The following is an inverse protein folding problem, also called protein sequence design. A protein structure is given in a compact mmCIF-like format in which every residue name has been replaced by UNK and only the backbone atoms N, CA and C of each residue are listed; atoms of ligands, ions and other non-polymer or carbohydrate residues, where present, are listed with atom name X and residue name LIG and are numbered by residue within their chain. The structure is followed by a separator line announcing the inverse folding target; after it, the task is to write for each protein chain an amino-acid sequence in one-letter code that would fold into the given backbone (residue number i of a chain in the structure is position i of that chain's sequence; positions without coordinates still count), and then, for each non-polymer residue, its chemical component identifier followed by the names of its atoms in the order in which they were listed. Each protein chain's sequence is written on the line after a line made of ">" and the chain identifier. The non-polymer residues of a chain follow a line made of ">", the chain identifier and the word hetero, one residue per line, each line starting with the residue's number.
data_IF_185105038879
#
_entry.id   IF_185105038879
#
_cell.length_a   1.000
_cell.length_b   1.000
_cell.length_c   1.000
_cell.angle_alpha   90.00
_cell.angle_beta   90.00
_cell.angle_gamma   90.00
#
_symmetry.space_group_name_H-M   'P 1'
#
loop_
_entity.id
_entity.type
_entity.pdbx_description
1 polymer ?
#
# COMPACT_ATOMS: atom_id res chain seq x y z
N UNK A 1 -52.63 -30.55 18.53
CA UNK A 1 -52.39 -31.76 17.81
C UNK A 1 -51.32 -30.79 16.64
N UNK A 2 -50.00 -31.35 16.16
CA UNK A 2 -49.12 -30.56 15.33
C UNK A 2 -49.26 -30.43 14.09
N UNK A 3 -49.47 -29.72 13.34
CA UNK A 3 -48.72 -29.85 11.66
C UNK A 3 -47.98 -28.76 11.49
N UNK A 4 -46.75 -29.48 11.34
CA UNK A 4 -45.47 -29.02 11.31
C UNK A 4 -45.26 -28.14 9.77
N UNK A 5 -45.18 -27.01 9.51
CA UNK A 5 -44.78 -26.26 8.34
C UNK A 5 -43.28 -26.61 8.33
N UNK A 6 -42.74 -27.48 7.60
CA UNK A 6 -41.81 -28.08 7.22
C UNK A 6 -41.00 -26.59 6.34
N UNK A 7 -40.51 -25.51 7.00
CA UNK A 7 -39.61 -24.94 6.16
C UNK A 7 -38.37 -25.69 5.94
N UNK A 8 -38.62 -25.59 3.98
CA UNK A 8 -37.27 -26.41 3.62
C UNK A 8 -36.17 -25.29 3.54
N UNK A 9 -34.63 -25.67 4.08
CA UNK A 9 -33.86 -25.09 4.27
C UNK A 9 -33.03 -25.20 2.70
N UNK A 10 -33.07 -23.84 1.86
CA UNK A 10 -32.45 -23.89 0.82
C UNK A 10 -31.03 -24.15 1.73
N UNK A 11 -29.81 -24.41 -0.02
CA UNK A 11 -29.24 -25.30 -0.03
C UNK A 11 -28.24 -23.89 0.10
N UNK A 12 -27.79 -22.74 1.95
CA UNK A 12 -26.68 -21.96 2.27
C UNK A 12 -25.72 -22.02 1.65
N UNK A 13 -25.11 -23.09 0.70
CA UNK A 13 -24.38 -22.82 -0.39
C UNK A 13 -24.06 -21.57 -1.61
N UNK A 14 -23.60 -20.42 -1.60
CA UNK A 14 -23.77 -20.06 -3.12
C UNK A 14 -22.89 -20.51 -3.74
N UNK A 15 -23.85 -21.28 -5.28
CA UNK A 15 -23.29 -21.98 -6.27
C UNK A 15 -22.05 -21.23 -6.74
N UNK A 16 -20.97 -22.22 -6.57
CA UNK A 16 -20.00 -21.57 -7.28
C UNK A 16 -19.86 -21.29 -8.76
N UNK A 17 -21.10 -21.30 -9.53
CA UNK A 17 -21.78 -20.61 -10.88
C UNK A 17 -21.61 -19.04 -10.81
N UNK A 18 -20.96 -18.39 -11.72
CA UNK A 18 -20.89 -16.72 -11.88
C UNK A 18 -22.28 -16.24 -12.54
N UNK A 19 -22.63 -15.14 -11.64
CA UNK A 19 -24.02 -14.82 -11.62
C UNK A 19 -24.43 -14.69 -13.15
N UNK A 20 -25.62 -14.49 -13.25
CA UNK A 20 -25.88 -14.25 -14.87
C UNK A 20 -25.11 -13.17 -15.41
N UNK A 21 -25.01 -11.62 -14.60
CA UNK A 21 -24.71 -10.94 -14.88
C UNK A 21 -23.01 -10.24 -14.33
N UNK A 22 -22.21 -11.34 -14.03
CA UNK A 22 -21.14 -11.50 -13.14
C UNK A 22 -20.01 -10.55 -14.04
N UNK A 23 -19.61 -9.47 -13.60
CA UNK A 23 -18.50 -8.65 -14.22
C UNK A 23 -17.17 -9.84 -15.20
N UNK A 24 -17.12 -10.54 -14.42
CA UNK A 24 -16.16 -11.94 -14.94
C UNK A 24 -16.67 -12.37 -16.63
N UNK A 25 -17.64 -12.36 -16.57
CA UNK A 25 -18.49 -13.01 -17.74
C UNK A 25 -17.84 -11.93 -19.04
N UNK A 26 -17.73 -10.67 -18.35
CA UNK A 26 -17.46 -9.56 -19.78
C UNK A 26 -15.77 -9.76 -19.93
N UNK A 27 -15.68 -10.04 -21.12
CA UNK A 27 -14.05 -10.15 -21.60
C UNK A 27 -13.31 -9.45 -21.81
N UNK A 28 -13.47 -8.13 -21.66
CA UNK A 28 -12.56 -7.05 -21.58
C UNK A 28 -12.20 -6.93 -20.04
N UNK A 29 -12.91 -7.01 -19.15
CA UNK A 29 -13.33 -6.80 -17.74
C UNK A 29 -12.16 -8.44 -17.40
N UNK A 30 -12.55 -9.77 -17.51
CA UNK A 30 -12.09 -10.93 -17.34
C UNK A 30 -10.70 -10.72 -17.16
N UNK A 31 -10.26 -9.94 -18.44
CA UNK A 31 -8.73 -10.10 -18.84
C UNK A 31 -7.88 -9.22 -18.02
N UNK A 32 -8.61 -7.93 -17.84
CA UNK A 32 -8.31 -7.09 -16.63
C UNK A 32 -7.99 -7.07 -15.75
N UNK A 33 -9.03 -8.18 -14.61
CA UNK A 33 -9.08 -8.68 -14.06
C UNK A 33 -7.95 -10.27 -13.65
N UNK A 34 -8.03 -10.72 -14.33
CA UNK A 34 -6.70 -11.93 -14.26
C UNK A 34 -5.11 -11.25 -14.36
N UNK A 35 -5.18 -10.19 -15.29
CA UNK A 35 -4.06 -9.21 -15.10
C UNK A 35 -3.41 -8.85 -13.76
N UNK A 36 -4.63 -8.10 -13.41
CA UNK A 36 -4.29 -7.59 -12.04
C UNK A 36 -3.69 -8.67 -11.21
N UNK A 37 -4.70 -9.93 -10.83
CA UNK A 37 -4.18 -10.75 -10.46
C UNK A 37 -2.81 -11.43 -10.21
N UNK A 38 -2.27 -11.51 -11.51
CA UNK A 38 -0.85 -12.01 -11.86
C UNK A 38 0.20 -11.22 -11.90
N UNK A 39 -0.33 -9.36 -12.35
CA UNK A 39 0.28 -8.91 -11.83
C UNK A 39 0.69 -8.49 -10.24
N UNK A 40 -0.40 -8.72 -9.47
CA UNK A 40 -0.60 -8.75 -7.92
C UNK A 40 0.49 -9.55 -7.35
N UNK A 41 0.59 -11.19 -7.82
CA UNK A 41 1.47 -11.89 -7.63
C UNK A 41 3.02 -11.97 -7.91
N UNK A 42 2.94 -11.13 -9.05
CA UNK A 42 4.26 -11.16 -9.53
C UNK A 42 5.10 -9.85 -8.64
N UNK A 43 4.82 -8.76 -8.16
CA UNK A 43 4.57 -7.61 -7.42
C UNK A 43 4.77 -8.61 -6.19
N UNK A 44 4.26 -9.14 -5.47
CA UNK A 44 4.60 -9.74 -4.08
C UNK A 44 5.99 -10.48 -4.04
N UNK A 45 5.94 -11.32 -5.03
CA UNK A 45 7.40 -11.88 -5.27
C UNK A 45 8.47 -11.17 -5.58
N UNK A 46 8.42 -9.77 -6.14
CA UNK A 46 9.53 -8.84 -6.21
C UNK A 46 9.75 -8.05 -4.87
N UNK A 47 8.79 -7.69 -3.83
CA UNK A 47 8.84 -7.04 -3.25
C UNK A 47 9.75 -7.97 -1.79
N UNK A 48 9.40 -9.00 -2.05
CA UNK A 48 10.19 -10.04 -1.24
C UNK A 48 11.80 -10.44 -1.73
N UNK A 49 11.84 -10.49 -2.79
CA UNK A 49 13.04 -11.11 -3.66
C UNK A 49 14.12 -10.06 -3.58
N UNK A 50 13.43 -8.97 -3.66
CA UNK A 50 14.55 -7.56 -4.08
C UNK A 50 15.19 -7.67 -2.69
N UNK A 51 14.77 -7.06 -1.55
CA UNK A 51 15.50 -7.21 -0.25
C UNK A 51 16.16 -8.88 0.12
N UNK A 52 15.38 -9.62 -0.35
CA UNK A 52 16.13 -11.04 0.16
C UNK A 52 17.68 -10.87 -0.78
N UNK A 53 17.57 -10.51 -1.69
CA UNK A 53 18.76 -10.86 -3.08
C UNK A 53 19.74 -9.80 -2.42
N UNK A 54 19.34 -8.22 -1.79
CA UNK A 54 20.44 -7.29 -1.46
C UNK A 54 20.96 -7.85 -0.09
N UNK A 55 19.95 -8.57 1.14
CA UNK A 55 20.25 -9.02 2.26
C UNK A 55 21.25 -10.23 2.14
N UNK A 56 21.30 -11.58 1.09
CA UNK A 56 21.89 -12.68 0.97
C UNK A 56 23.12 -12.67 0.58
N UNK A 57 23.22 -12.00 -0.68
CA UNK A 57 23.90 -12.12 -2.08
C UNK A 57 25.07 -10.77 -1.97
N UNK A 58 24.60 -9.73 -1.80
CA UNK A 58 25.70 -8.50 -1.28
C UNK A 58 25.46 -8.10 -0.34
N UNK A 59 24.93 -8.77 1.06
CA UNK A 59 25.62 -8.79 2.39
C UNK A 59 24.88 -7.54 3.02
N UNK A 60 23.96 -6.87 2.17
CA UNK A 60 23.82 -5.11 2.40
C UNK A 60 23.58 -4.79 3.74
N UNK A 61 24.12 -3.85 4.43
CA UNK A 61 23.64 -2.97 5.70
C UNK A 61 22.81 -2.60 5.63
N UNK A 62 22.20 -2.07 6.98
CA UNK A 62 21.20 -1.50 7.26
C UNK A 62 20.66 -0.47 6.44
N UNK A 63 21.87 0.40 6.57
CA UNK A 63 21.60 1.96 5.83
C UNK A 63 21.61 1.70 4.29
N UNK A 64 22.03 0.49 3.68
CA UNK A 64 22.35 0.65 2.73
C UNK A 64 20.90 0.07 2.29
N UNK A 65 19.96 -0.90 2.76
CA UNK A 65 18.81 -0.93 2.99
C UNK A 65 17.69 0.33 3.20
N UNK A 66 17.81 1.09 3.41
CA UNK A 66 17.20 2.26 4.23
C UNK A 66 17.43 3.52 2.48
N UNK A 67 18.95 3.07 2.05
CA UNK A 67 18.52 4.08 0.96
C UNK A 67 18.00 3.37 -0.80
N UNK A 68 17.70 2.17 0.07
CA UNK A 68 17.30 1.36 -1.42
C UNK A 68 15.71 2.09 -1.47
N UNK A 69 15.09 1.88 -0.43
CA UNK A 69 13.68 1.94 -0.30
C UNK A 69 13.26 3.81 -0.18
N UNK A 70 14.54 4.73 0.37
CA UNK A 70 14.57 5.82 -0.30
C UNK A 70 14.96 6.14 -1.50
N UNK A 71 15.04 5.48 -2.30
CA UNK A 71 15.45 5.74 -3.73
C UNK A 71 14.31 5.21 -4.88
N UNK A 72 13.27 4.48 -4.05
CA UNK A 72 12.19 3.29 -4.56
C UNK A 72 11.27 4.88 -4.14
N UNK A 73 11.22 5.45 -3.27
CA UNK A 73 10.44 6.38 -2.91
C UNK A 73 10.17 7.93 -3.59
N UNK A 74 11.79 7.80 -3.98
CA UNK A 74 12.14 9.41 -4.18
C UNK A 74 11.12 9.96 -5.64
N UNK A 75 11.13 8.96 -6.68
CA UNK A 75 10.52 8.41 -7.66
C UNK A 75 9.21 9.18 -7.69
N UNK A 76 8.26 9.38 -6.62
CA UNK A 76 6.76 9.46 -6.45
C UNK A 76 6.76 10.88 -5.77
N UNK A 77 7.94 11.13 -5.12
CA UNK A 77 8.41 12.63 -4.73
C UNK A 77 8.32 13.56 -6.02
N UNK A 78 8.96 13.50 -6.86
CA UNK A 78 9.73 13.68 -8.19
C UNK A 78 8.88 14.24 -9.29
N UNK A 79 8.46 12.85 -9.71
CA UNK A 79 7.30 12.66 -11.16
C UNK A 79 6.17 12.84 -10.21
N UNK A 80 5.81 12.05 -9.60
CA UNK A 80 4.15 12.31 -9.45
C UNK A 80 3.77 13.58 -10.02
N UNK A 81 4.51 15.02 -10.26
CA UNK A 81 3.83 15.72 -10.50
C UNK A 81 3.37 16.23 -12.11
N UNK A 82 4.73 15.71 -13.04
CA UNK A 82 4.79 15.36 -14.51
C UNK A 82 4.25 14.47 -14.33
N UNK A 83 3.88 13.00 -13.93
CA UNK A 83 3.24 12.21 -14.70
C UNK A 83 1.87 12.26 -14.59
N UNK A 84 1.11 13.16 -13.43
CA UNK A 84 -0.33 13.17 -13.55
C UNK A 84 -1.04 14.24 -14.62
N UNK A 85 0.10 15.17 -15.13
CA UNK A 85 -0.30 16.09 -15.93
C UNK A 85 0.15 15.63 -17.49
N UNK A 86 1.09 14.77 -17.74
CA UNK A 86 1.27 13.50 -18.90
C UNK A 86 0.04 12.43 -18.86
N UNK A 87 -0.43 12.15 -18.20
CA UNK A 87 -1.23 11.08 -17.87
C UNK A 87 -2.88 11.08 -18.74
N UNK A 88 -2.82 12.96 -18.01
CA UNK A 88 -3.96 13.78 -18.91
C UNK A 88 -4.45 13.62 -20.19
N UNK A 89 -3.04 13.42 -21.23
CA UNK A 89 -2.64 13.57 -22.65
C UNK A 89 -2.52 12.73 -23.35
N UNK A 90 -2.23 11.46 -22.56
CA UNK A 90 -2.08 10.40 -23.24
C UNK A 90 -2.91 9.16 -23.05
N UNK A 91 -3.32 8.40 -24.26
CA UNK A 91 -3.89 6.66 -23.53
C UNK A 91 -3.14 6.53 -22.61
N UNK A 92 -4.26 6.11 -21.42
CA UNK A 92 -4.28 5.16 -20.18
C UNK A 92 -3.53 3.89 -19.81
N UNK A 93 -4.27 3.10 -20.99
CA UNK A 93 -3.83 1.44 -21.33
C UNK A 93 -2.55 1.13 -21.90
N UNK A 94 -2.31 1.99 -22.44
CA UNK A 94 -0.71 1.79 -23.41
C UNK A 94 0.45 2.13 -22.04
N UNK A 95 -0.24 3.12 -21.65
CA UNK A 95 1.02 3.72 -20.04
C UNK A 95 1.22 1.98 -19.42
N UNK A 96 0.16 1.97 -18.96
CA UNK A 96 -0.44 0.59 -18.00
C UNK A 96 0.36 -0.35 -18.11
N UNK A 97 0.37 -0.98 -19.97
CA UNK A 97 1.51 -2.07 -20.26
C UNK A 97 2.49 -1.68 -20.80
N UNK A 98 3.07 -0.61 -21.01
CA UNK A 98 4.79 0.16 -21.02
C UNK A 98 5.43 -0.04 -19.78
N UNK A 99 4.48 0.17 -18.90
CA UNK A 99 4.66 -0.29 -17.14
C UNK A 99 4.84 -1.39 -16.59
N UNK A 100 4.29 -2.28 -16.93
CA UNK A 100 4.41 -3.38 -16.42
C UNK A 100 6.08 -4.28 -17.13
N UNK A 101 5.92 -4.13 -18.47
CA UNK A 101 7.33 -4.46 -19.17
C UNK A 101 8.58 -3.94 -18.71
N UNK A 102 8.10 -2.55 -18.54
CA UNK A 102 9.28 -2.03 -17.90
C UNK A 102 9.75 -1.95 -16.47
N UNK A 103 8.88 -2.53 -15.53
CA UNK A 103 8.77 -3.49 -14.62
C UNK A 103 9.33 -4.96 -14.90
N UNK A 104 9.53 -5.82 -15.33
CA UNK A 104 9.37 -7.23 -15.93
C UNK A 104 10.71 -7.00 -16.24
N UNK A 105 11.25 -5.91 -17.29
CA UNK A 105 12.72 -6.09 -17.89
C UNK A 105 13.70 -5.29 -16.79
N UNK A 106 13.49 -4.38 -16.21
CA UNK A 106 14.07 -3.70 -15.00
C UNK A 106 14.25 -4.96 -13.75
N UNK A 107 13.36 -5.69 -13.44
CA UNK A 107 13.65 -6.93 -12.84
C UNK A 107 14.63 -8.27 -13.28
N UNK A 108 14.45 -8.72 -14.82
CA UNK A 108 15.17 -9.14 -15.24
C UNK A 108 16.64 -9.22 -15.30
N UNK A 109 16.94 -7.79 -15.05
CA UNK A 109 18.20 -7.08 -15.32
C UNK A 109 18.89 -7.69 -13.91
N UNK A 110 18.28 -7.92 -12.72
CA UNK A 110 18.84 -8.41 -11.64
C UNK A 110 19.91 -9.62 -11.66
N UNK A 111 18.70 -11.19 -12.13
CA UNK A 111 19.31 -12.23 -12.12
C UNK A 111 20.51 -12.03 -12.98
N UNK A 112 20.06 -11.36 -14.30
CA UNK A 112 21.68 -11.17 -15.66
C UNK A 112 22.74 -10.97 -15.05
N UNK A 113 22.91 -9.68 -14.31
CA UNK A 113 23.80 -9.23 -14.05
C UNK A 113 24.84 -9.98 -12.91
N UNK A 114 23.69 -10.56 -11.57
CA UNK A 114 23.95 -11.86 -10.57
C UNK A 114 24.75 -12.86 -11.67
N UNK A 115 24.03 -13.36 -12.71
CA UNK A 115 24.67 -14.35 -12.98
C UNK A 115 26.18 -13.87 -14.10
N UNK A 116 26.27 -12.25 -14.19
CA UNK A 116 27.79 -12.06 -14.88
C UNK A 116 28.48 -11.52 -13.83
N UNK A 117 28.26 -12.05 -12.33
CA UNK A 117 29.01 -11.73 -11.34
C UNK A 117 29.31 -9.71 -10.90
N UNK A 118 28.51 -8.85 -11.43
CA UNK A 118 28.68 -7.69 -11.54
C UNK A 118 27.21 -7.01 -10.78
N UNK A 119 26.73 -7.69 -9.85
CA UNK A 119 25.35 -7.30 -9.21
C UNK A 119 26.05 -6.60 -7.83
N UNK A 120 25.56 -5.60 -8.21
CA UNK A 120 25.96 -4.22 -6.76
C UNK A 120 24.95 -3.64 -6.15
N UNK A 121 25.18 -2.96 -4.98
CA UNK A 121 24.08 -2.15 -4.83
C UNK A 121 23.77 -1.59 -5.45
N UNK A 122 24.13 -0.71 -5.59
CA UNK A 122 24.07 0.23 -7.23
C UNK A 122 23.27 0.10 -8.08
N UNK A 123 23.38 -0.90 -8.58
CA UNK A 123 22.60 -1.67 -9.24
C UNK A 123 21.34 -1.80 -9.04
N UNK A 124 21.45 -2.39 -7.53
CA UNK A 124 19.85 -2.57 -7.07
C UNK A 124 18.84 -0.99 -6.99
N UNK A 125 19.85 -0.12 -6.27
CA UNK A 125 19.14 1.14 -6.53
C UNK A 125 18.93 1.81 -7.96
N UNK A 126 19.15 1.43 -8.84
CA UNK A 126 19.32 2.02 -10.16
C UNK A 126 17.56 1.44 -10.72
N UNK A 127 17.49 -0.28 -10.49
CA UNK A 127 16.49 -0.62 -10.41
C UNK A 127 15.39 -0.74 -9.78
N UNK A 128 15.41 -0.29 -8.57
CA UNK A 128 14.57 0.42 -7.49
C UNK A 128 14.37 1.75 -7.78
N UNK A 129 15.12 2.40 -8.23
CA UNK A 129 14.43 3.89 -8.94
C UNK A 129 13.53 3.62 -10.20
N UNK A 130 14.09 2.50 -10.88
CA UNK A 130 12.87 2.44 -12.29
C UNK A 130 11.43 2.06 -11.40
N UNK A 131 11.84 1.08 -10.66
CA UNK A 131 10.83 0.38 -10.00
C UNK A 131 9.59 1.42 -9.55
N UNK A 132 10.30 2.51 -8.66
CA UNK A 132 9.47 3.27 -7.91
C UNK A 132 8.87 4.38 -9.06
N UNK A 133 9.57 4.89 -9.98
CA UNK A 133 9.05 5.54 -11.65
C UNK A 133 7.90 5.15 -11.75
N UNK A 134 7.67 3.78 -12.38
CA UNK A 134 6.71 2.76 -12.78
C UNK A 134 5.76 3.09 -12.24
N UNK A 135 5.81 2.41 -11.11
CA UNK A 135 5.07 2.36 -9.59
C UNK A 135 4.13 3.71 -9.99
N UNK A 136 4.88 4.85 -9.80
CA UNK A 136 4.29 6.30 -9.84
C UNK A 136 3.38 6.83 -11.38
N UNK A 137 3.37 6.22 -11.89
CA UNK A 137 3.21 6.82 -13.22
C UNK A 137 2.09 5.68 -13.48
N UNK A 138 2.33 4.45 -13.71
CA UNK A 138 1.76 3.17 -14.66
C UNK A 138 0.69 3.27 -13.03
N UNK A 139 1.21 2.72 -12.19
CA UNK A 139 0.22 2.57 -11.30
C UNK A 139 -0.85 3.56 -11.06
N UNK A 140 -1.04 5.00 -11.20
CA UNK A 140 -1.98 5.84 -11.39
C UNK A 140 -2.61 5.44 -12.48
N UNK A 141 -2.14 4.97 -13.75
CA UNK A 141 -2.71 4.62 -14.95
C UNK A 141 -3.62 3.41 -14.63
N UNK A 142 -3.64 2.46 -13.95
CA UNK A 142 -3.93 1.13 -14.30
C UNK A 142 -5.05 1.58 -13.45
N UNK A 143 -5.37 2.17 -12.51
CA UNK A 143 -6.39 2.92 -11.42
C UNK A 143 -7.83 3.39 -12.33
N UNK A 144 -6.93 4.38 -13.22
CA UNK A 144 -7.87 4.87 -14.04
C UNK A 144 -8.30 3.77 -15.10
N UNK A 145 -7.60 3.46 -15.81
CA UNK A 145 -8.24 2.21 -17.11
C UNK A 145 -9.43 1.59 -16.59
N UNK A 146 -9.62 0.86 -15.01
CA UNK A 146 -10.59 0.19 -14.47
C UNK A 146 -11.65 1.21 -14.79
N UNK A 147 -11.66 2.93 -14.12
CA UNK A 147 -12.70 3.10 -14.26
C UNK A 147 -13.40 3.56 -15.21
N UNK A 148 -12.39 3.12 -16.44
CA UNK A 148 -12.93 3.55 -18.28
C UNK A 148 -13.38 1.71 -18.90
N UNK A 149 -13.04 0.86 -18.16
CA UNK A 149 -13.58 -0.53 -18.47
C UNK A 149 -14.96 -0.42 -17.71
N UNK A 150 -15.42 -0.04 -16.92
CA UNK A 150 -16.84 -0.12 -15.89
C UNK A 150 -17.28 1.16 -15.87
N UNK A 151 -18.58 0.50 -16.09
CA UNK A 151 -19.49 1.50 -15.75
C UNK A 151 -19.86 2.24 -14.43
N UNK A 152 -19.99 3.10 -14.21
CA UNK A 152 -20.07 3.93 -12.91
C UNK A 152 -21.24 2.78 -11.81
N UNK A 153 -21.95 2.40 -12.34
CA UNK A 153 -23.03 1.73 -11.58
C UNK A 153 -22.53 0.50 -11.16
N UNK A 154 -21.51 0.01 -11.75
CA UNK A 154 -20.67 -1.15 -11.19
C UNK A 154 -19.31 -1.14 -11.03
N UNK A 155 -19.01 0.12 -10.81
CA UNK A 155 -17.81 0.35 -10.09
C UNK A 155 -16.96 -0.36 -8.54
N UNK A 156 -18.36 -0.48 -8.02
CA UNK A 156 -18.09 -1.05 -6.47
C UNK A 156 -18.23 -2.47 -6.72
N UNK A 157 -18.99 -2.87 -7.91
CA UNK A 157 -18.57 -4.70 -7.69
C UNK A 157 -17.26 -4.71 -8.02
N UNK A 158 -16.97 -3.75 -9.33
CA UNK A 158 -15.29 -4.01 -9.43
C UNK A 158 -14.25 -3.73 -8.90
N UNK A 159 -14.51 -2.89 -7.80
CA UNK A 159 -13.67 -2.43 -6.84
C UNK A 159 -13.52 -3.76 -5.97
N UNK A 160 -14.52 -4.24 -5.43
CA UNK A 160 -14.54 -5.80 -4.59
C UNK A 160 -13.70 -6.64 -5.38
N UNK A 161 -14.67 -7.11 -6.44
CA UNK A 161 -13.13 -8.39 -7.28
C UNK A 161 -11.75 -7.87 -7.55
N UNK A 162 -11.60 -6.75 -7.79
CA UNK A 162 -9.90 -6.49 -7.45
C UNK A 162 -9.33 -6.01 -6.27
N UNK A 163 -10.42 -5.71 -4.88
CA UNK A 163 -9.49 -6.13 -3.88
C UNK A 163 -9.23 -7.43 -3.64
N UNK A 164 -10.10 -8.21 -3.56
CA UNK A 164 -10.04 -9.86 -4.01
C UNK A 164 -8.99 -10.33 -4.56
N UNK A 165 -8.62 -10.10 -5.46
CA UNK A 165 -7.77 -10.56 -6.34
C UNK A 165 -6.12 -10.32 -5.71
N UNK A 166 -6.04 -8.53 -5.27
CA UNK A 166 -5.19 -8.20 -5.16
C UNK A 166 -4.72 -8.63 -3.50
N UNK A 167 -5.72 -8.99 -2.46
CA UNK A 167 -5.56 -9.38 -1.12
C UNK A 167 -5.26 -11.22 -1.13
N UNK A 168 -5.73 -11.67 -2.12
CA UNK A 168 -5.32 -13.24 -2.47
C UNK A 168 -3.93 -13.24 -2.75
N UNK A 169 -3.25 -12.53 -3.69
CA UNK A 169 -2.39 -12.06 -3.63
C UNK A 169 -1.23 -11.93 -2.70
N UNK A 170 -1.73 -10.82 -2.08
CA UNK A 170 -0.98 -10.58 -0.46
C UNK A 170 -0.71 -11.48 0.51
N UNK A 171 -2.03 -12.22 0.61
CA UNK A 171 -1.96 -13.68 1.39
C UNK A 171 -1.08 -14.81 0.91
N UNK A 172 -0.96 -15.14 -0.08
CA UNK A 172 -0.55 -16.27 -0.97
C UNK A 172 0.81 -15.78 -1.53
N UNK A 173 1.28 -14.56 -2.27
CA UNK A 173 2.09 -13.99 -2.78
C UNK A 173 3.54 -14.48 -1.70
N UNK A 174 3.54 -14.09 -0.42
CA UNK A 174 5.05 -13.82 -0.12
C UNK A 174 5.37 -15.31 0.76
N UNK A 175 4.36 -16.28 0.77
CA UNK A 175 5.06 -17.50 1.22
C UNK A 175 5.33 -18.36 -0.11
N UNK A 176 4.49 -18.37 -1.14
CA UNK A 176 4.61 -18.58 -2.31
C UNK A 176 5.94 -18.23 -2.97
N UNK A 177 6.52 -17.20 -3.00
CA UNK A 177 7.52 -16.48 -2.78
C UNK A 177 9.06 -16.83 -2.34
N UNK A 178 8.92 -16.74 -0.65
CA UNK A 178 9.41 -17.27 -0.03
C UNK A 178 9.81 -18.77 -0.40
N UNK A 179 9.01 -19.97 -0.54
CA UNK A 179 9.15 -21.40 -0.80
C UNK A 179 9.74 -21.26 -2.39
N UNK A 180 9.88 -20.44 -3.51
CA UNK A 180 10.01 -20.16 -4.73
C UNK A 180 11.68 -19.84 -4.66
N UNK A 181 12.34 -18.78 -3.54
CA UNK A 181 13.63 -18.10 -3.14
C UNK A 181 14.12 -19.25 -2.78
N UNK A 182 13.75 -20.50 -2.13
CA UNK A 182 14.37 -20.88 -1.02
C UNK A 182 14.43 -22.33 -2.00
N UNK A 183 14.04 -22.46 -3.06
CA UNK A 183 14.08 -23.78 -3.68
C UNK A 183 15.02 -23.17 -5.00
N UNK A 184 14.57 -21.82 -5.71
CA UNK A 184 15.92 -21.63 -6.62
C UNK A 184 16.65 -20.20 -6.41
N UNK A 185 16.39 -20.00 -5.23
CA UNK A 185 17.48 -18.39 -5.15
C UNK A 185 16.44 -17.19 -5.61
N UNK A 186 16.95 -16.17 -4.76
CA UNK A 186 16.11 -14.84 -5.12
C UNK A 186 16.60 -14.36 -6.31
N UNK A 187 17.64 -14.78 -7.13
CA UNK A 187 17.61 -14.16 -8.60
C UNK A 187 16.78 -14.50 -9.69
N UNK A 188 15.95 -15.82 -9.39
CA UNK A 188 15.38 -16.75 -10.12
C UNK A 188 14.39 -16.58 -9.55
N UNK A 189 13.83 -16.42 -8.55
CA UNK A 189 12.74 -15.97 -8.07
C UNK A 189 11.98 -14.53 -9.24
N UNK A 190 12.92 -13.54 -8.66
CA UNK A 190 13.05 -12.42 -9.62
C UNK A 190 12.53 -12.50 -11.39
N UNK A 191 13.68 -13.64 -11.46
CA UNK A 191 13.02 -14.24 -13.22
C UNK A 191 11.37 -14.57 -13.43
N UNK A 192 10.72 -15.05 -12.59
CA UNK A 192 9.42 -15.78 -12.52
C UNK A 192 8.55 -14.67 -12.38
N UNK A 193 8.76 -13.62 -11.06
CA UNK A 193 8.18 -12.41 -11.11
C UNK A 193 7.91 -11.73 -12.06
N UNK A 194 9.22 -11.47 -12.94
CA UNK A 194 9.30 -10.27 -14.42
C UNK A 194 8.01 -11.36 -15.11
N UNK A 195 8.31 -12.86 -15.14
CA UNK A 195 7.47 -13.76 -16.20
C UNK A 195 6.26 -13.49 -16.04
N UNK A 196 5.88 -13.31 -14.56
CA UNK A 196 4.26 -13.44 -14.28
C UNK A 196 4.00 -11.67 -15.22
N UNK A 197 4.57 -10.96 -14.85
CA UNK A 197 4.83 -9.69 -14.98
C UNK A 197 4.68 -9.30 -16.88
N UNK A 198 5.14 -10.05 -17.53
CA UNK A 198 5.16 -10.09 -18.92
C UNK A 198 3.83 -10.78 -19.42
N UNK A 199 3.39 -11.81 -18.72
CA UNK A 199 2.28 -12.26 -18.70
C UNK A 199 1.01 -11.36 -19.28
N UNK A 200 0.93 -10.90 -17.68
CA UNK A 200 0.21 -9.60 -16.96
C UNK A 200 -0.16 -8.78 -18.37
N UNK A 201 1.22 -8.02 -19.22
CA UNK A 201 0.89 -6.93 -20.25
C UNK A 201 0.70 -8.08 -21.09
N UNK A 202 0.78 -9.00 -21.78
CA UNK A 202 0.31 -9.79 -22.79
C UNK A 202 -1.02 -10.11 -22.93
N UNK A 203 -1.57 -10.49 -21.41
CA UNK A 203 -2.94 -10.20 -21.35
C UNK A 203 -3.94 -9.10 -21.64
N UNK A 204 -3.38 -8.02 -21.56
CA UNK A 204 -3.52 -6.59 -21.67
C UNK A 204 -3.92 -6.56 -23.29
N UNK A 205 -3.04 -6.94 -23.80
CA UNK A 205 -3.00 -6.66 -25.17
C UNK A 205 -3.94 -6.82 -26.46
N UNK A 206 -4.28 -5.74 -26.72
CA UNK A 206 -5.43 -6.07 -27.75
C UNK A 206 -6.91 -5.44 -26.91
N UNK A 207 -6.94 -5.01 -25.66
CA UNK A 207 -7.88 -5.04 -25.17
C UNK A 207 -8.03 -3.68 -25.45
N UNK A 208 -9.34 -3.37 -25.85
CA UNK A 208 -10.00 -2.15 -26.77
C UNK A 208 -10.43 -0.97 -25.53
N UNK A 209 -10.14 -0.33 -24.96
CA UNK A 209 -10.84 0.54 -23.83
C UNK A 209 -11.19 1.66 -24.43
N UNK A 210 -12.38 2.38 -24.66
CA UNK A 210 -13.06 3.31 -25.40
C UNK A 210 -12.70 4.43 -24.12
N UNK A 211 -11.69 5.31 -24.39
CA UNK A 211 -10.91 6.21 -23.56
C UNK A 211 -11.72 7.70 -24.42
N UNK A 212 -12.51 7.70 -23.15
CA UNK A 212 -13.20 9.27 -23.28
C UNK A 212 -11.96 10.36 -22.98
N UNK A 213 -11.70 11.22 -23.85
CA UNK A 213 -10.56 12.05 -23.73
C UNK A 213 -11.21 13.48 -23.32
N UNK A 214 -11.42 13.88 -21.65
CA UNK A 214 -11.65 15.26 -21.07
C UNK A 214 -10.56 15.69 -21.83
N UNK A 215 -10.81 16.69 -22.61
CA UNK A 215 -10.02 17.85 -22.30
C UNK A 215 -9.79 18.70 -21.12
N UNK A 216 -8.79 18.58 -20.03
CA UNK A 216 -8.38 19.49 -19.50
C UNK A 216 -6.92 20.45 -19.80
N UNK A 217 -7.41 21.16 -20.50
CA UNK A 217 -6.32 21.89 -21.21
C UNK A 217 -5.78 22.48 -20.14
N UNK A 218 -5.81 23.00 -18.94
CA UNK A 218 -5.19 23.94 -17.89
C UNK A 218 -4.67 23.22 -16.49
N UNK A 219 -4.79 22.39 -16.36
CA UNK A 219 -4.30 21.64 -15.17
C UNK A 219 -2.48 22.22 -15.00
N UNK A 220 -2.70 23.22 -14.17
CA UNK A 220 -1.33 23.37 -13.25
C UNK A 220 -0.70 22.73 -11.89
N UNK A 221 -0.35 21.81 -12.19
CA UNK A 221 -0.38 20.98 -10.76
C UNK A 221 0.25 21.78 -9.23
N UNK A 222 1.47 22.53 -9.85
CA UNK A 222 1.97 23.59 -9.06
C UNK A 222 1.45 24.52 -8.10
N UNK A 223 0.05 25.08 -9.43
CA UNK A 223 -0.51 25.98 -8.67
C UNK A 223 -2.07 25.35 -7.90
N UNK A 224 -2.25 24.17 -8.27
CA UNK A 224 -2.90 23.20 -7.55
C UNK A 224 -2.64 22.46 -6.40
N UNK A 225 -1.81 22.41 -6.38
CA UNK A 225 -1.00 21.91 -5.01
C UNK A 225 -0.53 23.19 -4.20
N UNK A 226 -0.19 24.20 -4.07
CA UNK A 226 -0.50 25.46 -3.77
C UNK A 226 -1.77 26.07 -3.04
N UNK A 227 -2.97 25.51 -4.16
CA UNK A 227 -4.69 25.78 -3.40
C UNK A 227 -4.57 24.75 -2.88
N UNK A 228 -4.21 23.36 -3.16
CA UNK A 228 -4.37 22.31 -2.02
C UNK A 228 -3.67 22.74 -0.53
N UNK A 229 -2.47 22.92 -0.67
CA UNK A 229 -1.62 23.12 0.56
C UNK A 229 -2.24 24.46 1.60
N UNK A 230 -3.02 25.26 1.02
CA UNK A 230 -3.60 26.78 1.30
C UNK A 230 -4.64 26.24 1.77
N UNK A 231 -5.54 25.09 1.05
CA UNK A 231 -6.79 24.70 1.94
C UNK A 231 -6.36 23.40 3.10
N UNK A 232 -5.35 22.40 2.77
CA UNK A 232 -4.85 22.02 4.20
C UNK A 232 -4.51 23.05 5.23
N UNK A 233 -3.93 23.99 4.78
CA UNK A 233 -3.54 25.06 6.23
C UNK A 233 -4.65 25.55 6.72
N UNK A 234 -5.64 26.09 6.04
CA UNK A 234 -6.85 26.28 6.68
C UNK A 234 -8.35 25.41 7.48
N UNK A 235 -7.78 24.14 7.02
CA UNK A 235 -8.76 23.29 7.57
C UNK A 235 -8.00 22.70 8.52
N UNK A 236 -7.86 22.54 9.92
CA UNK A 236 -7.53 21.95 10.78
C UNK A 236 -7.49 20.88 11.13
N UNK A 237 -8.47 20.07 10.46
CA UNK A 237 -8.57 18.75 10.64
C UNK A 237 -7.74 17.80 9.10
N UNK A 238 -7.57 18.48 8.14
CA UNK A 238 -6.61 17.97 7.23
C UNK A 238 -4.91 18.04 7.73
N UNK A 239 -4.86 19.06 8.07
CA UNK A 239 -3.13 19.21 8.81
C UNK A 239 -3.23 18.03 9.66
N UNK A 240 -3.84 17.65 10.78
CA UNK A 240 -3.74 16.64 11.95
C UNK A 240 -4.29 15.26 11.21
N UNK A 241 -4.53 14.85 10.30
CA UNK A 241 -4.79 13.63 9.12
C UNK A 241 -2.73 13.86 8.23
N UNK A 242 -2.69 14.89 7.77
CA UNK A 242 -1.62 14.65 7.69
C UNK A 242 -0.43 14.34 8.45
N UNK A 243 -0.26 15.22 9.35
CA UNK A 243 0.93 14.64 10.39
C UNK A 243 0.29 13.44 10.95
N UNK A 244 -0.61 12.62 11.25
CA UNK A 244 -1.33 11.41 11.65
C UNK A 244 -0.40 10.56 10.96
N UNK A 245 -1.42 10.37 9.27
CA UNK A 245 -0.63 9.71 8.69
C UNK A 245 0.72 9.58 8.16
N UNK A 246 1.43 10.84 7.81
CA UNK A 246 2.76 10.90 7.48
C UNK A 246 3.50 10.26 8.44
N UNK A 247 3.43 10.64 9.94
CA UNK A 247 4.17 10.35 11.10
C UNK A 247 4.13 8.37 11.25
N UNK A 248 2.55 7.94 10.73
CA UNK A 248 2.55 6.63 10.52
C UNK A 248 3.82 6.02 9.42
N UNK A 249 3.67 6.71 8.24
CA UNK A 249 4.63 6.31 7.24
C UNK A 249 5.94 6.42 7.28
N UNK A 250 6.44 7.95 8.01
CA UNK A 250 7.50 7.68 8.63
C UNK A 250 7.88 6.75 9.31
N UNK A 251 7.35 6.31 10.47
CA UNK A 251 7.58 4.77 11.05
C UNK A 251 7.74 3.49 10.55
N UNK A 252 6.64 3.22 9.44
CA UNK A 252 6.41 2.55 9.01
C UNK A 252 7.44 1.89 7.88
N UNK A 253 7.90 3.08 7.35
CA UNK A 253 9.39 2.96 6.79
C UNK A 253 10.43 2.94 7.28
N UNK A 254 10.76 3.01 8.32
CA UNK A 254 11.67 2.95 9.52
C UNK A 254 11.60 1.53 9.95
N UNK A 255 10.62 0.77 10.40
CA UNK A 255 10.15 -0.63 10.68
C UNK A 255 11.10 -1.33 9.30
N UNK A 256 9.87 -0.95 8.05
CA UNK A 256 9.82 -1.73 6.56
C UNK A 256 11.26 -2.00 6.29
N UNK A 257 12.68 -1.12 6.52
CA UNK A 257 14.14 -1.30 6.28
C UNK A 257 14.65 -2.55 6.75
N UNK A 258 14.12 -2.38 7.85
CA UNK A 258 14.78 -3.37 8.84
C UNK A 258 14.41 -5.19 9.09
N UNK A 259 12.91 -5.31 9.19
CA UNK A 259 12.45 -5.83 9.28
C UNK A 259 12.86 -7.36 8.85
N UNK A 260 13.05 -7.26 7.04
CA UNK A 260 13.71 -8.12 6.08
C UNK A 260 15.23 -8.97 7.11
N UNK A 261 16.09 -7.58 7.44
CA UNK A 261 17.67 -8.23 8.17
C UNK A 261 17.46 -8.27 9.22
N UNK A 262 16.32 -8.25 9.89
CA UNK A 262 15.96 -8.96 11.44
C UNK A 262 15.70 -10.20 11.47
N UNK A 263 14.86 -10.75 10.08
CA UNK A 263 14.17 -11.73 10.13
C UNK A 263 15.71 -12.77 9.49
N UNK A 264 16.21 -12.39 8.76
CA UNK A 264 17.21 -13.41 8.27
C UNK A 264 18.48 -13.15 8.98
N UNK A 265 18.85 -12.09 9.69
CA UNK A 265 20.30 -11.83 10.69
C UNK A 265 19.94 -12.20 12.04
N UNK A 266 18.93 -11.71 12.45
CA UNK A 266 18.70 -11.73 14.19
C UNK A 266 18.36 -13.58 14.24
N UNK A 267 17.05 -13.72 13.99
CA UNK A 267 16.39 -14.61 13.87
C UNK A 267 16.43 -16.05 13.31
N UNK A 268 17.83 -15.81 12.37
CA UNK A 268 18.07 -16.92 11.42
C UNK A 268 17.16 -17.87 10.57
N UNK A 269 15.91 -17.25 10.38
CA UNK A 269 14.88 -17.23 9.61
C UNK A 269 15.14 -17.63 7.83
N UNK A 270 15.08 -18.95 7.47
CA UNK A 270 14.70 -19.54 5.99
C UNK A 270 14.24 -18.47 5.50
N UNK A 271 14.30 -18.55 4.37
CA UNK A 271 13.16 -17.43 2.97
C UNK A 271 12.14 -17.88 3.36
N UNK A 272 11.70 -18.90 3.28
CA UNK A 272 10.15 -19.38 3.09
C UNK A 272 9.69 -18.98 4.34
N UNK A 273 10.31 -19.23 5.76
CA UNK A 273 9.75 -19.14 6.46
C UNK A 273 9.69 -17.39 7.02
N UNK A 274 10.60 -16.31 6.49
CA UNK A 274 9.81 -14.82 6.02
C UNK A 274 8.78 -14.71 5.25
N UNK A 275 8.65 -15.29 4.12
CA UNK A 275 7.60 -15.45 3.28
C UNK A 275 6.31 -15.87 3.79
N UNK A 276 6.38 -16.94 4.59
CA UNK A 276 5.17 -16.99 5.51
C UNK A 276 4.77 -16.73 6.42
N UNK A 277 5.73 -15.70 7.15
CA UNK A 277 5.51 -14.44 8.09
C UNK A 277 4.91 -13.22 7.26
N UNK A 278 4.98 -13.10 6.03
CA UNK A 278 4.64 -12.12 5.39
C UNK A 278 3.01 -12.45 4.75
N UNK A 279 2.75 -13.92 4.71
CA UNK A 279 1.68 -13.80 4.44
C UNK A 279 1.05 -13.56 5.95
N UNK A 280 1.42 -13.31 7.04
CA UNK A 280 0.55 -12.79 8.16
C UNK A 280 0.00 -11.50 7.57
N UNK A 281 1.39 -10.57 7.22
CA UNK A 281 0.70 -9.41 6.71
C UNK A 281 -0.59 -8.94 6.13
N UNK A 282 -1.25 -10.17 5.27
CA UNK A 282 -2.12 -10.09 4.53
C UNK A 282 -3.00 -10.56 5.07
N UNK A 283 -3.04 -11.47 5.65
CA UNK A 283 -4.03 -12.22 6.57
C UNK A 283 -4.65 -11.27 7.52
N UNK A 284 -3.52 -10.03 8.44
CA UNK A 284 -4.13 -8.87 9.03
C UNK A 284 -4.90 -7.90 8.07
N UNK A 285 -4.93 -7.59 6.41
CA UNK A 285 -5.16 -7.20 5.69
C UNK A 285 -6.55 -7.35 5.40
N UNK A 286 -6.43 -8.32 5.41
CA UNK A 286 -8.06 -9.21 5.04
C UNK A 286 -8.63 -8.80 6.26
N UNK A 287 -8.44 -9.29 7.37
CA UNK A 287 -9.10 -9.21 8.54
C UNK A 287 -9.56 -7.63 8.79
N UNK A 288 -8.83 -6.76 8.83
CA UNK A 288 -9.09 -5.41 8.99
C UNK A 288 -9.70 -4.50 7.83
N UNK A 289 -10.46 -5.58 6.23
CA UNK A 289 -10.85 -5.15 5.24
C UNK A 289 -12.31 -5.62 5.45
N UNK A 290 -12.54 -6.88 6.43
CA UNK A 290 -14.21 -7.27 6.79
C UNK A 290 -14.43 -6.79 8.60
N UNK A 291 -13.57 -6.58 8.76
CA UNK A 291 -14.20 -6.04 10.34
C UNK A 291 -14.05 -4.71 10.27
N UNK A 292 -13.17 -3.72 9.94
CA UNK A 292 -12.76 -2.51 9.69
C UNK A 292 -14.29 -0.79 9.40
N UNK A 293 -15.17 -1.74 8.88
CA UNK A 293 -16.65 -1.20 8.90
C UNK A 293 -16.93 -1.56 10.12
N UNK A 294 -16.93 -2.43 10.67
CA UNK A 294 -17.94 -2.65 12.22
C UNK A 294 -16.93 -2.32 12.88
N UNK A 295 -15.41 -2.01 12.97
CA UNK A 295 -14.78 -1.20 14.02
C UNK A 295 -15.41 0.69 14.26
N UNK A 296 -15.06 0.77 12.53
CA UNK A 296 -15.62 2.84 12.24
C UNK A 296 -16.69 2.67 12.97
N UNK A 297 -17.83 2.00 12.54
CA UNK A 297 -18.88 2.16 12.98
C UNK A 297 -19.52 2.32 14.41
N UNK A 298 -18.55 1.49 15.12
CA UNK A 298 -18.67 1.78 16.46
C UNK A 298 -17.76 2.58 17.32
N UNK A 299 -16.77 2.78 17.05
CA UNK A 299 -15.63 3.60 17.52
C UNK A 299 -15.65 4.97 16.80
N UNK A 300 -15.96 5.55 15.35
CA UNK A 300 -16.18 6.57 14.43
C UNK A 300 -14.80 6.38 13.83
N UNK A 301 -14.60 6.74 12.73
CA UNK A 301 -13.42 7.26 12.26
C UNK A 301 -12.08 7.50 12.37
N UNK A 302 -12.43 9.09 13.48
CA UNK A 302 -11.39 9.56 14.19
C UNK A 302 -10.50 8.24 14.97
N UNK A 303 -11.12 7.75 16.33
CA UNK A 303 -10.41 6.56 17.13
C UNK A 303 -10.10 5.45 16.12
N UNK A 304 -11.08 5.10 15.14
CA UNK A 304 -10.56 3.67 14.63
C UNK A 304 -9.56 4.14 13.51
N UNK A 305 -8.63 4.99 13.26
CA UNK A 305 -7.24 5.55 12.69
C UNK A 305 -6.28 5.37 13.50
N UNK A 306 -6.51 6.03 14.78
CA UNK A 306 -5.38 5.93 16.05
C UNK A 306 -5.73 4.38 16.66
N UNK A 307 -6.89 3.40 16.61
CA UNK A 307 -6.51 2.44 16.76
C UNK A 307 -5.63 1.32 15.74
N UNK A 308 -5.78 1.97 14.67
CA UNK A 308 -4.96 1.35 13.73
C UNK A 308 -3.42 1.80 13.62
N UNK A 309 -3.20 2.72 14.46
CA UNK A 309 -1.56 3.85 14.34
C UNK A 309 -1.38 2.91 15.04
N UNK A 310 -2.12 2.68 16.53
CA UNK A 310 -1.45 1.72 17.72
C UNK A 310 -1.55 0.34 16.84
N UNK A 311 -1.91 -0.24 16.63
CA UNK A 311 -1.91 -1.59 16.49
C UNK A 311 -0.92 -1.78 15.94
N UNK A 312 -0.16 -0.61 14.73
CA UNK A 312 1.12 -0.74 14.08
C UNK A 312 2.14 -0.81 14.86
N UNK A 313 2.28 0.71 15.72
CA UNK A 313 3.30 0.95 16.67
C UNK A 313 3.37 -0.31 17.98
N UNK A 314 2.32 -1.04 18.23
CA UNK A 314 2.23 -1.83 19.20
C UNK A 314 3.24 -3.43 18.36
N UNK A 315 2.86 -3.69 17.01
CA UNK A 315 3.26 -4.40 16.42
C UNK A 315 4.68 -4.12 16.18
N UNK A 316 5.14 -2.78 15.97
CA UNK A 316 6.81 -2.37 15.79
C UNK A 316 7.33 -2.71 17.00
N UNK A 317 7.10 -2.46 17.89
CA UNK A 317 7.96 -2.68 19.30
C UNK A 317 7.84 -4.47 20.04
N UNK A 318 6.82 -5.41 18.96
CA UNK A 318 7.18 -6.71 19.78
C UNK A 318 8.67 -7.11 19.59
N UNK A 319 9.27 -6.85 18.57
CA UNK A 319 10.49 -8.04 17.94
C UNK A 319 11.19 -6.66 18.61
N UNK A 320 11.63 -6.08 19.27
CA UNK A 320 12.15 -4.90 19.94
C UNK A 320 12.09 -5.57 21.33
N UNK A 321 11.52 -6.29 21.84
CA UNK A 321 11.20 -6.45 23.01
C UNK A 321 11.57 -7.94 23.20
N UNK A 322 11.09 -8.52 22.66
CA UNK A 322 11.40 -10.24 21.99
C UNK A 322 12.33 -10.58 20.66
N UNK A 323 13.25 -10.81 20.73
CA UNK A 323 13.69 -10.56 19.56
C UNK A 323 15.01 -12.16 19.21
N UNK A 324 14.62 -13.15 20.24
CA UNK A 324 15.05 -14.68 20.08
C UNK A 324 14.32 -15.91 20.40
N UNK A 325 14.56 -16.65 19.80
CA UNK A 325 14.11 -17.98 19.54
C UNK A 325 12.10 -18.43 18.71
N UNK A 326 11.75 -18.94 19.41
CA UNK A 326 10.42 -18.81 18.90
C UNK A 326 9.40 -18.19 19.22
N UNK A 327 9.78 -17.50 20.34
CA UNK A 327 8.89 -16.24 20.49
C UNK A 327 9.42 -14.83 20.05
N UNK A 328 10.29 -14.65 19.08
CA UNK A 328 10.98 -14.06 18.40
C UNK A 328 10.11 -14.31 17.36
N UNK A 329 10.47 -15.04 16.82
CA UNK A 329 9.43 -15.56 15.26
C UNK A 329 7.83 -15.52 15.47
N UNK A 330 7.08 -15.53 16.84
CA UNK A 330 5.81 -15.36 16.93
C UNK A 330 5.49 -13.69 17.45
N UNK A 331 7.20 -13.02 17.71
CA UNK A 331 6.35 -11.32 17.79
C UNK A 331 6.97 -10.82 16.44
N UNK A 332 7.64 -11.46 15.45
CA UNK A 332 7.26 -10.68 14.38
C UNK A 332 6.65 -11.06 13.45
N UNK A 333 6.01 -12.30 13.31
CA UNK A 333 4.94 -12.87 12.47
C UNK A 333 3.42 -11.59 13.14
N UNK A 334 3.31 -11.86 14.34
CA UNK A 334 2.71 -10.55 15.21
C UNK A 334 2.66 -9.53 14.92
N UNK A 335 3.89 -9.06 14.85
CA UNK A 335 4.12 -7.53 14.21
C UNK A 335 3.47 -7.40 12.66
N UNK A 336 3.65 -8.69 11.29
CA UNK A 336 3.11 -8.17 10.31
C UNK A 336 1.44 -8.41 10.41
N UNK A 337 0.66 -9.22 11.20
CA UNK A 337 -0.55 -9.16 11.59
C UNK A 337 -0.61 -8.15 12.15
N UNK A 338 -0.24 -7.37 12.85
CA UNK A 338 -0.39 -5.99 13.21
C UNK A 338 -0.32 -4.92 12.61
N UNK A 339 0.76 -4.65 11.88
CA UNK A 339 0.67 -3.88 10.76
C UNK A 339 -0.17 -4.17 9.71
N UNK A 340 -0.39 -4.96 9.20
CA UNK A 340 -1.49 -5.24 8.03
C UNK A 340 -3.10 -4.23 8.32
N UNK A 341 -3.31 -4.82 10.08
CA UNK A 341 -4.47 -4.22 10.35
C UNK A 341 -4.42 -2.68 10.77
N UNK A 342 -3.35 -2.62 11.05
CA UNK A 342 -3.49 -0.94 11.59
C UNK A 342 -3.44 -0.62 10.32
N UNK A 343 -2.30 -0.60 9.20
CA UNK A 343 -2.80 0.02 8.24
C UNK A 343 -3.36 -0.09 7.23
N UNK A 344 -4.26 -0.92 7.61
CA UNK A 344 -6.13 -0.99 6.44
C UNK A 344 -6.95 0.01 7.24
N UNK A 345 -6.95 -0.24 9.09
CA UNK A 345 -8.09 0.43 9.76
C UNK A 345 -7.69 2.04 9.30
N UNK A 346 -5.96 2.38 9.34
CA UNK A 346 -5.71 3.86 9.40
C UNK A 346 -6.04 4.69 7.81
N UNK A 347 -5.81 3.82 7.06
CA UNK A 347 -6.02 4.03 5.32
C UNK A 347 -7.27 4.52 4.88
N UNK A 348 -8.38 3.72 5.37
CA UNK A 348 -9.53 3.70 5.37
C UNK A 348 -10.24 4.83 6.13
N UNK A 349 -9.85 5.24 6.83
CA UNK A 349 -10.41 5.88 7.36
C UNK A 349 -10.17 7.74 7.30
N UNK A 350 -8.32 7.47 6.80
CA UNK A 350 -8.10 8.34 6.93
C UNK A 350 -8.98 9.17 5.18
N UNK A 351 -9.29 8.20 4.55
CA UNK A 351 -9.66 8.56 3.15
C UNK A 351 -10.71 9.14 3.34
N UNK A 352 -11.84 8.19 3.82
CA UNK A 352 -13.00 8.95 4.24
C UNK A 352 -13.35 10.25 5.36
N UNK A 353 -12.51 10.06 6.18
CA UNK A 353 -12.32 11.89 6.87
C UNK A 353 -11.85 12.85 5.90
N UNK A 354 -11.11 12.74 4.92
CA UNK A 354 -10.67 13.55 3.82
C UNK A 354 -11.84 14.01 2.99
N UNK A 355 -12.01 13.07 2.44
CA UNK A 355 -13.06 12.86 1.11
C UNK A 355 -14.73 13.79 1.81
N UNK A 356 -14.68 13.62 3.43
CA UNK A 356 -15.84 14.18 4.10
C UNK A 356 -15.83 15.91 3.99
N UNK A 357 -14.42 16.16 4.17
CA UNK A 357 -14.32 17.61 4.82
C UNK A 357 -13.46 18.54 3.67
N UNK A 358 -13.71 17.57 2.22
CA UNK A 358 -13.02 18.57 0.85
C UNK A 358 -14.42 18.50 -0.08
N UNK A 359 -14.46 19.74 -0.15
CA UNK A 359 -15.56 20.02 -1.01
C UNK A 359 -15.22 19.65 -2.74
N UNK A 360 -16.20 18.97 -3.38
CA UNK A 360 -16.04 18.35 -4.66
C UNK A 360 -15.29 19.26 -5.93
N UNK A 361 -15.50 20.18 -6.28
CA UNK A 361 -14.08 20.69 -7.10
C UNK A 361 -12.89 21.15 -6.46
N UNK A 362 -12.43 20.31 -5.43
CA UNK A 362 -11.43 20.53 -4.69
C UNK A 362 -10.51 18.72 -4.60
N UNK A 363 -11.64 18.33 -4.41
CA UNK A 363 -11.46 17.18 -4.27
C UNK A 363 -9.91 16.52 -5.15
N UNK A 364 -9.90 16.58 -6.17
CA UNK A 364 -8.64 15.94 -7.12
C UNK A 364 -7.38 16.71 -6.63
N UNK A 365 -7.72 17.64 -6.61
CA UNK A 365 -5.93 19.08 -5.82
C UNK A 365 -5.57 18.33 -4.39
N UNK A 366 -6.50 18.69 -3.66
CA UNK A 366 -6.71 18.18 -2.22
C UNK A 366 -6.15 16.60 -2.24
N UNK A 367 -6.38 15.75 -3.22
CA UNK A 367 -5.96 14.55 -2.96
C UNK A 367 -4.63 14.24 -3.57
N UNK A 368 -3.94 14.74 -4.10
CA UNK A 368 -2.78 14.59 -4.53
C UNK A 368 -1.90 15.99 -3.50
N UNK A 369 -2.49 16.82 -2.90
CA UNK A 369 -1.41 17.29 -1.90
C UNK A 369 -1.23 16.20 -1.01
N UNK A 370 -2.24 15.75 -0.42
CA UNK A 370 -2.37 15.20 1.06
C UNK A 370 -1.80 13.70 0.45
N UNK A 371 -1.39 13.50 -0.65
CA UNK A 371 -0.72 11.89 -0.71
C UNK A 371 0.45 12.33 -0.67
N UNK A 372 1.16 13.78 -1.67
CA UNK A 372 2.40 14.13 -1.50
C UNK A 372 3.09 14.45 -0.16
N UNK A 373 1.91 15.15 0.77
CA UNK A 373 2.37 15.53 2.42
C UNK A 373 2.95 13.78 3.48
N UNK A 374 2.27 12.96 2.81
CA UNK A 374 1.58 11.74 3.88
C UNK A 374 2.99 10.62 3.21
N UNK A 375 3.46 11.33 1.58
CA UNK A 375 4.65 10.17 1.54
C UNK A 375 5.68 10.99 1.59
N UNK A 376 6.21 12.12 1.64
CA UNK A 376 7.25 12.86 1.83
C UNK A 376 8.34 12.42 2.96
N UNK A 377 7.51 12.08 4.13
CA UNK A 377 7.96 11.33 5.32
C UNK A 377 8.38 9.89 5.01
N UNK A 378 8.53 9.26 4.38
CA UNK A 378 8.74 7.84 3.98
C UNK A 378 10.25 8.17 3.81
N UNK A 379 11.29 8.57 3.00
CA UNK A 379 12.24 8.51 2.53
C UNK A 379 13.52 8.35 4.03
N UNK A 380 12.99 9.68 4.18
CA UNK A 380 13.58 10.22 5.74
C UNK A 380 13.48 8.88 7.32
N UNK A 381 12.27 8.68 7.11
CA UNK A 381 12.00 7.10 8.16
C UNK A 381 12.54 6.03 7.67
N UNK A 382 12.47 5.74 6.01
CA UNK A 382 13.45 4.72 5.78
C UNK A 382 15.31 4.83 5.98
N UNK A 383 15.43 5.69 5.98
CA UNK A 383 16.78 6.44 6.39
C UNK A 383 17.37 6.41 7.48
N UNK A 384 16.45 6.72 8.51
CA UNK A 384 16.17 6.56 9.45
C UNK A 384 16.45 5.44 10.83
N UNK A 385 15.36 4.97 9.98
CA UNK A 385 15.16 3.20 10.41
C UNK A 385 16.86 2.50 10.08
N UNK A 386 17.42 2.42 8.70
CA UNK A 386 18.14 2.16 8.39
C UNK A 386 19.68 2.63 8.97
N UNK A 387 19.96 3.84 9.30
CA UNK A 387 20.78 4.20 10.31
C UNK A 387 20.93 3.43 11.73
N UNK A 388 19.95 3.51 12.30
CA UNK A 388 19.82 3.12 13.93
C UNK A 388 19.91 2.25 13.45
N UNK A 389 19.30 0.93 12.45
CA UNK A 389 19.54 -0.56 12.43
C UNK A 389 21.19 -0.99 12.47
N UNK A 390 21.96 -0.17 11.99
CA UNK A 390 23.55 -0.08 11.57
C UNK A 390 24.20 -0.04 12.53
N UNK A 391 23.88 1.00 13.66
CA UNK A 391 24.65 2.42 14.58
C UNK A 391 24.06 1.36 16.44
N UNK A 392 22.96 1.19 16.04
CA UNK A 392 22.32 0.56 17.57
C UNK A 392 21.76 -1.07 17.37
N UNK A 393 20.94 -1.41 16.69
CA UNK A 393 21.18 -2.80 16.44
C UNK A 393 19.62 -2.57 15.56
N UNK A 394 19.36 -4.38 15.05
CA UNK A 394 18.07 -4.54 14.02
C UNK A 394 16.95 -4.31 15.10
N UNK A 395 16.26 -4.56 16.41
CA UNK A 395 15.62 -4.54 17.21
C UNK A 395 15.16 -3.60 17.89
N UNK A 396 16.39 -2.50 17.86
CA UNK A 396 16.63 -0.85 18.30
C UNK A 396 15.57 -0.12 17.35
N UNK A 397 15.72 -0.55 16.31
CA UNK A 397 15.34 -0.11 14.43
C UNK A 397 14.24 -0.19 14.92
N UNK A 398 13.00 -1.18 15.35
CA UNK A 398 12.13 -1.86 15.00
C UNK A 398 11.57 -0.89 16.13
N UNK A 399 12.11 -1.12 18.02
CA UNK A 399 11.53 -0.70 18.69
C UNK A 399 11.27 1.17 18.88
N UNK A 400 12.60 1.63 18.58
CA UNK A 400 12.36 3.15 18.40
C UNK A 400 11.17 3.53 17.23
N UNK A 401 10.83 2.61 16.44
CA UNK A 401 9.71 3.09 15.05
C UNK A 401 8.63 2.84 16.11
N UNK A 402 8.38 2.09 16.50
CA UNK A 402 7.21 1.58 17.73
C UNK A 402 7.16 2.79 18.93
N UNK A 403 7.91 2.81 19.51
CA UNK A 403 7.99 4.17 20.47
C UNK A 403 7.38 5.44 20.16
N UNK A 404 8.12 5.34 18.75
CA UNK A 404 7.51 7.25 17.63
C UNK A 404 6.46 6.69 17.55
N UNK A 405 5.76 5.99 17.02
CA UNK A 405 4.24 5.77 16.71
C UNK A 405 3.63 5.57 17.64
N UNK A 406 3.71 5.20 18.81
CA UNK A 406 2.63 5.21 19.76
C UNK A 406 2.82 6.57 20.75
N UNK A 407 4.14 7.15 20.69
CA UNK A 407 4.28 8.90 21.44
C UNK A 407 3.59 9.97 20.36
N UNK A 408 3.22 9.17 19.19
CA UNK A 408 2.53 10.39 18.30
C UNK A 408 1.04 10.32 18.46
N UNK A 409 0.76 8.62 18.27
CA UNK A 409 -0.65 8.57 18.66
C UNK A 409 -0.83 9.35 20.20
N UNK A 410 -0.72 8.82 21.09
CA UNK A 410 -0.54 9.72 22.64
C UNK A 410 -0.74 11.13 22.56
N UNK A 411 0.30 11.95 21.28
CA UNK A 411 -0.31 13.12 21.24
C UNK A 411 -1.25 13.35 20.65
N UNK A 412 -1.07 12.97 19.70
CA UNK A 412 -2.72 13.33 18.70
C UNK A 412 -3.70 12.79 19.56
N UNK A 413 -4.16 12.03 20.25
CA UNK A 413 -5.42 11.57 21.31
C UNK A 413 -5.13 12.49 22.26
N UNK A 414 -4.27 13.29 23.15
CA UNK A 414 -4.44 14.47 23.94
C UNK A 414 -4.77 15.74 23.32
N UNK A 415 -3.61 15.83 21.94
CA UNK A 415 -4.24 17.30 21.28
C UNK A 415 -5.02 17.82 20.28
N UNK A 416 -5.71 16.77 19.91
CA UNK A 416 -6.06 16.99 18.37
C UNK A 416 -7.92 16.51 18.54
N UNK A 417 -8.76 17.63 17.85
CA UNK A 417 -10.05 17.28 18.07
C UNK A 417 -10.47 15.61 17.46
N UNK A 418 -9.68 14.97 16.20
CA UNK A 418 -9.31 13.87 15.91
C UNK A 418 -10.18 12.80 16.84
N UNK A 419 -10.11 12.61 17.93
CA UNK A 419 -10.69 11.73 19.03
C UNK A 419 -12.29 12.08 18.89
N UNK A 420 -12.82 13.68 18.81
CA UNK A 420 -14.37 13.71 18.71
C UNK A 420 -14.65 13.50 17.45
N UNK A 421 -14.43 12.95 16.42
CA UNK A 421 -14.80 12.73 14.62
C UNK A 421 -15.60 11.53 14.77
N UNK A 422 -16.27 11.64 15.49
CA UNK A 422 -17.14 10.06 15.72
C UNK A 422 -18.23 9.60 14.34
N UNK A 423 -18.30 10.84 13.58
CA UNK A 423 -19.80 10.89 12.38
C UNK A 423 -18.44 11.76 11.59
N UNK A 424 -19.00 11.69 10.10
CA UNK A 424 -18.11 12.21 9.34
C UNK A 424 -19.03 13.48 8.98
N UNK A 425 -18.05 14.48 8.83
CA UNK A 425 -18.24 15.83 8.90
C UNK A 425 -19.13 16.25 7.49
N UNK A 426 -20.08 17.16 7.10
CA UNK A 426 -20.69 17.44 5.99
C UNK A 426 -20.14 18.57 6.15
N UNK A 427 -19.92 18.85 4.65
CA UNK A 427 -19.02 20.44 4.18
C UNK A 427 -20.20 20.95 4.51
N UNK A 428 -21.23 21.55 4.75
CA UNK A 428 -21.93 22.23 5.34
C UNK A 428 -22.01 23.08 6.68
N UNK A 429 -21.84 21.72 7.59
CA UNK A 429 -21.51 21.66 9.49
C UNK A 429 -20.53 23.20 9.30
N UNK A 430 -19.00 23.09 8.56
CA UNK A 430 -18.37 24.06 8.85
C UNK A 430 -18.33 25.57 8.19
N UNK A 431 -19.12 26.25 7.91
CA UNK A 431 -19.69 27.35 7.29
C UNK A 431 -20.46 28.00 8.70
N UNK A 432 -21.30 27.38 9.41
CA UNK A 432 -21.55 27.72 10.21
C UNK A 432 -21.44 28.38 12.33
N UNK A 433 -19.88 27.61 12.25
CA UNK A 433 -18.73 27.97 13.70
C UNK A 433 -18.54 29.27 12.97
N UNK A 434 -17.74 29.36 11.73
CA UNK A 434 -17.19 30.33 11.33
C UNK A 434 -18.16 31.75 11.44
N UNK A 435 -19.15 32.00 11.08
CA UNK A 435 -20.61 33.08 11.01
C UNK A 435 -20.60 33.05 13.12
N UNK A 436 -21.29 31.79 13.60
CA UNK A 436 -21.51 32.34 15.17
C UNK A 436 -20.09 32.65 15.71
N UNK A 437 -18.94 32.88 15.33
CA UNK A 437 -18.22 33.12 16.24
C UNK A 437 -17.35 34.68 15.49
N UNK A 438 -18.08 35.29 15.16
CA UNK A 438 -18.42 37.06 14.57
C UNK A 438 -19.11 38.13 15.28
N UNK A 439 -20.30 37.12 16.09
CA UNK A 439 -21.00 37.93 16.77
C UNK A 439 -20.92 37.97 18.59
N UNK A 440 -20.10 38.52 19.04
CA UNK A 440 -20.05 38.43 20.27
C UNK A 440 -19.06 39.66 21.25
#
# INVERSE_FOLDING_TARGET
>A
MKQSARRRWGPWWPSLGLAPDDLLRDRVYRRLWLSILISSVGNQVTLLALPLTAALLLAATPTQMGLLIAVETLPFVLFSLPAGVWLDRVQKLPVYIVGEVTIALAVVTVPVVWWLGALSMSWLYAVGFVLGTVATVAGSAAQIVLTQVVPRERLVEAHARNALASSSAEVAGPGAAGLLIRLAGGPLALLVGALLLLASAAILRGVRVDEQRPPRADAHFLRDLREGLRFVRRQRLLLLLALTVGGWQLCHHAAQVVVVLHASRTLGLSEQAIGLCYAGLGMGTLAASLLGNRVSRRFGPGPSLLIGFSASGVGWLLPAVVSDGPWGVAALAAMLVLGGIGGVLMFINFLALRQAVTPEPLLGRMTTTMRWLILLPAAPGALLGGWVGEHVSLPAALGTAGVLALGMVLLVWRWSDIREVRALPSPEATRHDDMSGRGG
#
